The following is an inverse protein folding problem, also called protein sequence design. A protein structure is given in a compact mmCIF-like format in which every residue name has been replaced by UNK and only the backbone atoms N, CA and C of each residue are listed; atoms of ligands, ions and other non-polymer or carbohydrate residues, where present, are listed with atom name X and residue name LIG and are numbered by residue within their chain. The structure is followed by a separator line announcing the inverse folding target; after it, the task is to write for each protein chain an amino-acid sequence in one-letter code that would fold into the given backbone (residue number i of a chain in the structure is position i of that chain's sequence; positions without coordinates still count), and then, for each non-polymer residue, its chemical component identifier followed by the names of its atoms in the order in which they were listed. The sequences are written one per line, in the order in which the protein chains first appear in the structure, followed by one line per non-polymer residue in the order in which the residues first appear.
data_IF_641722518451
#
_entry.id   IF_641722518451
#
_cell.length_a   1.000
_cell.length_b   1.000
_cell.length_c   1.000
_cell.angle_alpha   90.00
_cell.angle_beta   90.00
_cell.angle_gamma   90.00
#
_symmetry.space_group_name_H-M   'P 1'
#
loop_
_entity.id
_entity.type
_entity.pdbx_description
1 polymer ?
#
# COMPACT_ATOMS: atom_id res chain seq x y z
N UNK A 1 2.51 9.76 23.09
CA UNK A 1 3.22 11.32 24.23
C UNK A 1 3.59 11.00 25.12
N UNK A 2 2.96 10.00 25.94
CA UNK A 2 3.53 9.37 27.56
C UNK A 2 4.11 8.07 27.60
N UNK A 3 4.48 7.59 26.33
CA UNK A 3 4.98 6.43 26.28
C UNK A 3 5.94 6.29 27.35
N UNK A 4 7.06 6.94 27.78
CA UNK A 4 8.34 6.68 28.46
C UNK A 4 7.07 6.20 29.70
N UNK A 5 6.31 7.01 30.04
CA UNK A 5 6.03 7.02 31.32
C UNK A 5 4.66 6.08 31.85
N UNK A 6 4.47 4.78 30.37
CA UNK A 6 3.50 4.49 30.50
C UNK A 6 4.08 2.79 31.55
N UNK A 7 4.90 2.58 31.85
CA UNK A 7 5.72 1.31 32.84
C UNK A 7 5.20 2.09 33.99
N UNK A 8 5.48 3.25 34.42
CA UNK A 8 5.84 4.22 35.67
C UNK A 8 4.08 4.24 36.18
N UNK A 9 3.25 4.08 35.27
CA UNK A 9 1.87 4.96 35.79
C UNK A 9 0.85 3.82 35.42
N UNK A 10 0.97 2.98 34.08
CA UNK A 10 0.23 2.07 34.26
C UNK A 10 0.64 0.61 34.12
N UNK A 11 1.96 0.23 34.18
CA UNK A 11 2.29 -1.01 34.32
C UNK A 11 3.25 -1.54 32.70
N UNK A 12 2.29 -1.11 32.11
CA UNK A 12 2.83 -1.31 30.53
C UNK A 12 3.59 -1.41 29.94
N UNK A 13 4.13 -1.93 29.02
CA UNK A 13 5.67 -2.27 28.51
C UNK A 13 4.92 -1.29 26.79
N UNK A 14 5.22 0.35 26.75
CA UNK A 14 4.83 1.03 25.56
C UNK A 14 6.23 1.14 24.65
N UNK A 15 5.97 1.08 23.24
CA UNK A 15 6.87 1.43 22.22
C UNK A 15 7.41 2.98 22.53
N UNK A 16 8.92 3.32 22.37
CA UNK A 16 8.94 4.66 22.29
C UNK A 16 9.00 5.33 20.81
N UNK A 17 9.70 4.08 20.24
CA UNK A 17 9.98 4.62 18.51
C UNK A 17 8.84 3.90 18.01
N UNK A 18 8.41 4.97 16.29
CA UNK A 18 7.70 4.81 15.48
C UNK A 18 8.41 3.88 14.94
N UNK A 19 7.35 2.36 14.93
CA UNK A 19 8.18 1.21 13.76
C UNK A 19 7.04 1.27 12.59
N UNK A 20 7.86 0.80 11.41
CA UNK A 20 6.66 0.57 10.30
C UNK A 20 7.31 -0.99 9.54
N UNK A 21 5.65 -1.42 9.10
CA UNK A 21 6.29 -2.88 8.59
C UNK A 21 5.56 -2.76 7.47
N UNK A 22 6.22 -3.59 6.19
CA UNK A 22 4.91 -3.70 4.98
C UNK A 22 5.17 -5.55 5.17
N UNK A 23 4.00 -5.86 4.87
CA UNK A 23 3.61 -7.53 4.31
C UNK A 23 2.99 -7.36 2.99
N UNK A 24 3.50 -8.29 2.16
CA UNK A 24 2.71 -8.33 1.38
C UNK A 24 1.24 -9.46 1.72
N UNK A 25 0.26 -8.72 1.19
CA UNK A 25 -1.06 -9.16 1.30
C UNK A 25 -1.44 -9.94 0.30
N UNK A 26 -1.27 -9.85 -1.02
CA UNK A 26 -2.06 -10.81 -2.23
C UNK A 26 -1.22 -9.87 -3.50
N UNK A 27 -0.61 -10.95 -4.17
CA UNK A 27 0.03 -10.64 -5.67
C UNK A 27 -0.86 -11.39 -6.53
N UNK A 28 -0.90 -10.99 -7.71
CA UNK A 28 -1.82 -10.87 -8.80
C UNK A 28 -0.70 -10.63 -9.92
N UNK A 29 -0.99 -11.83 -10.56
CA UNK A 29 -0.14 -11.98 -12.22
C UNK A 29 -1.32 -11.54 -13.28
N UNK A 30 -1.04 -10.73 -14.00
CA UNK A 30 -1.93 -10.91 -15.25
C UNK A 30 -1.02 -10.82 -16.72
N UNK A 31 -1.36 -11.62 -17.57
CA UNK A 31 -0.83 -11.51 -18.62
C UNK A 31 -0.54 -10.19 -19.57
N UNK A 32 0.44 -9.04 -20.29
CA UNK A 32 -0.16 -8.26 -21.11
C UNK A 32 0.15 -8.54 -22.34
N UNK A 33 -0.23 -8.50 -23.71
CA UNK A 33 0.22 -8.60 -24.83
C UNK A 33 -0.31 -6.74 -25.20
N UNK A 34 1.16 -6.64 -25.89
CA UNK A 34 1.42 -5.80 -26.77
C UNK A 34 1.87 -5.60 -27.95
N UNK A 35 1.41 -5.48 -29.23
CA UNK A 35 2.24 -5.63 -30.44
C UNK A 35 3.41 -4.88 -30.54
N UNK A 36 4.78 -6.16 -31.05
CA UNK A 36 5.74 -5.31 -31.11
C UNK A 36 6.07 -4.31 -31.93
N UNK A 37 6.89 -2.75 -31.99
CA UNK A 37 6.47 -2.00 -32.96
C UNK A 37 8.30 -1.96 -33.97
N UNK A 38 9.14 -3.05 -33.47
CA UNK A 38 10.32 -3.23 -34.28
C UNK A 38 9.82 -3.90 -35.11
N UNK A 39 8.87 -4.79 -35.13
CA UNK A 39 8.28 -5.89 -36.25
C UNK A 39 7.25 -5.53 -37.36
N UNK A 40 7.68 -4.41 -37.50
CA UNK A 40 6.00 -3.81 -38.90
C UNK A 40 6.79 -3.97 -39.90
N UNK A 41 5.99 -4.97 -40.12
CA UNK A 41 5.78 -5.37 -42.02
C UNK A 41 4.39 -4.83 -42.68
N UNK A 42 5.25 -4.13 -43.40
CA UNK A 42 4.18 -3.88 -44.75
C UNK A 42 4.09 -4.64 -45.66
N UNK A 43 2.58 -4.92 -45.70
CA UNK A 43 1.67 -5.81 -46.69
C UNK A 43 0.94 -4.89 -47.87
N UNK A 44 1.38 -5.12 -49.09
CA UNK A 44 0.92 -4.47 -50.10
C UNK A 44 -0.08 -5.41 -51.03
N UNK A 45 -1.88 -4.85 -50.24
CA UNK A 45 -2.88 -5.63 -50.56
C UNK A 45 -3.57 -4.99 -52.22
N UNK A 46 -3.07 -4.08 -53.03
CA UNK A 46 -3.57 -3.67 -54.18
C UNK A 46 -4.84 -3.60 -53.94
N UNK A 47 -5.37 -4.29 -55.30
CA UNK A 47 -6.69 -4.54 -55.40
C UNK A 47 -7.42 -5.55 -54.64
N UNK A 48 -6.77 -6.23 -53.50
CA UNK A 48 -7.29 -7.19 -53.77
C UNK A 48 -7.75 -6.82 -51.79
N UNK A 49 -8.89 -7.58 -51.08
CA UNK A 49 -8.84 -7.20 -49.88
C UNK A 49 -8.67 -8.95 -49.03
N UNK A 50 -8.23 -8.19 -47.66
CA UNK A 50 -7.69 -9.30 -46.67
C UNK A 50 -8.81 -9.86 -46.21
N UNK A 51 -9.26 -10.89 -46.73
CA UNK A 51 -10.52 -11.89 -46.16
C UNK A 51 -9.78 -12.99 -45.79
N UNK A 52 -9.34 -12.78 -44.91
CA UNK A 52 -8.51 -14.39 -43.80
C UNK A 52 -8.90 -14.31 -43.13
N UNK A 53 -10.17 -15.06 -42.72
CA UNK A 53 -11.07 -15.36 -40.90
C UNK A 53 -9.42 -15.34 -40.00
N UNK A 54 -8.52 -16.27 -40.16
CA UNK A 54 -7.48 -16.45 -39.36
C UNK A 54 -6.62 -14.76 -39.10
N UNK A 55 -6.82 -13.87 -39.38
CA UNK A 55 -5.96 -12.67 -39.56
C UNK A 55 -7.24 -12.07 -38.47
N UNK A 56 -8.30 -12.31 -38.44
CA UNK A 56 -9.27 -11.46 -37.77
C UNK A 56 -9.15 -12.14 -36.10
N UNK A 57 -8.72 -13.59 -36.21
CA UNK A 57 -8.13 -14.18 -35.15
C UNK A 57 -6.77 -13.84 -34.35
N UNK A 58 -6.20 -13.49 -34.70
CA UNK A 58 -4.50 -12.58 -34.50
C UNK A 58 -5.04 -11.37 -34.02
N UNK A 59 -5.75 -10.43 -34.90
CA UNK A 59 -6.21 -9.41 -34.43
C UNK A 59 -6.53 -9.27 -33.16
N UNK A 60 -8.10 -9.82 -33.24
CA UNK A 60 -9.02 -10.16 -31.72
C UNK A 60 -7.83 -10.59 -30.53
N UNK A 61 -6.97 -11.24 -30.55
CA UNK A 61 -5.87 -11.56 -29.95
C UNK A 61 -4.65 -10.73 -29.57
N UNK A 62 -4.69 -9.80 -30.57
CA UNK A 62 -3.97 -8.67 -30.02
C UNK A 62 -2.20 -9.00 -30.50
N UNK A 63 -2.18 -10.02 -31.44
CA UNK A 63 -1.00 -10.33 -31.66
C UNK A 63 -0.60 -9.82 -33.51
N UNK A 64 -1.25 -8.90 -33.86
CA UNK A 64 -1.51 -7.92 -35.11
C UNK A 64 -2.32 -6.68 -35.08
N UNK A 65 -1.67 -5.60 -34.94
CA UNK A 65 -2.26 -4.73 -35.04
C UNK A 65 -2.09 -3.75 -36.05
N UNK A 66 -3.44 -3.19 -36.30
CA UNK A 66 -3.35 -2.94 -37.75
C UNK A 66 -3.48 -1.41 -37.27
N UNK A 67 -3.07 -0.79 -38.26
CA UNK A 67 -3.08 0.44 -37.90
C UNK A 67 -4.70 1.88 -38.04
N UNK A 68 -5.16 2.23 -36.90
CA UNK A 68 -6.20 2.48 -37.19
C UNK A 68 -7.60 1.74 -36.08
N UNK A 69 -6.98 0.75 -35.51
CA UNK A 69 -8.00 0.27 -34.52
C UNK A 69 -7.46 -0.11 -32.97
N UNK A 70 -7.04 1.52 -32.98
CA UNK A 70 -7.22 2.04 -31.17
C UNK A 70 -7.93 1.82 -30.13
N UNK A 71 -8.47 0.56 -29.76
CA UNK A 71 -8.73 0.70 -28.42
C UNK A 71 -7.92 0.82 -27.54
N UNK A 72 -7.58 2.52 -27.13
CA UNK A 72 -7.05 2.94 -26.51
C UNK A 72 -7.95 2.27 -24.89
N UNK A 73 -7.02 1.89 -23.84
CA UNK A 73 -6.80 2.24 -22.60
C UNK A 73 -7.44 3.00 -21.90
N UNK A 74 -8.69 3.20 -21.42
CA UNK A 74 -9.16 4.24 -20.02
C UNK A 74 -8.11 4.69 -19.09
N UNK A 75 -6.84 5.22 -19.37
CA UNK A 75 -6.02 5.95 -18.71
C UNK A 75 -6.22 6.62 -17.85
N UNK A 76 -7.14 6.17 -16.96
CA UNK A 76 -7.92 6.99 -15.41
C UNK A 76 -6.85 7.31 -15.03
N UNK A 77 -6.07 8.80 -14.75
CA UNK A 77 -5.52 9.13 -13.58
C UNK A 77 -6.56 9.78 -12.68
N UNK A 78 -5.65 9.03 -11.40
CA UNK A 78 -6.41 8.82 -10.16
C UNK A 78 -5.04 9.18 -9.33
N UNK A 79 -5.23 10.57 -8.35
CA UNK A 79 -4.20 10.72 -7.67
C UNK A 79 -4.74 10.28 -6.53
N UNK A 80 -3.76 9.72 -5.71
CA UNK A 80 -4.26 9.31 -4.45
C UNK A 80 -4.60 10.64 -3.13
N UNK A 81 -5.73 10.46 -2.52
CA UNK A 81 -5.89 11.43 -1.74
C UNK A 81 -5.03 11.43 -0.58
N UNK A 82 -4.16 11.19 0.14
CA UNK A 82 -4.01 11.44 1.27
C UNK A 82 -4.28 12.05 2.30
N UNK A 83 -5.36 10.88 2.96
CA UNK A 83 -6.17 11.44 4.26
C UNK A 83 -5.25 11.23 5.46
N UNK A 84 -4.94 12.67 5.91
CA UNK A 84 -4.56 13.20 7.07
C UNK A 84 -5.32 12.48 8.16
N UNK A 85 -4.89 10.87 8.87
CA UNK A 85 -6.15 10.76 10.00
C UNK A 85 -5.39 10.36 10.95
N UNK A 86 -3.84 11.19 11.37
CA UNK A 86 -3.00 10.48 12.36
C UNK A 86 -2.66 11.97 13.34
N UNK A 87 -3.59 12.77 14.25
CA UNK A 87 -3.22 14.29 14.53
C UNK A 87 -3.83 13.95 15.68
N UNK A 88 -2.73 14.19 16.76
CA UNK A 88 -3.18 13.96 18.03
C UNK A 88 -3.39 15.00 19.13
N UNK A 89 -3.83 15.88 17.85
CA UNK A 89 -4.40 17.93 17.96
C UNK A 89 -5.59 17.47 19.38
N UNK A 90 -5.37 17.65 20.61
CA UNK A 90 -6.72 17.96 21.55
C UNK A 90 -6.89 17.25 22.47
N UNK A 91 -6.52 15.82 22.36
CA UNK A 91 -6.80 14.42 22.56
C UNK A 91 -6.35 14.38 24.48
N UNK A 92 -5.90 15.29 25.13
CA UNK A 92 -5.35 15.58 26.02
C UNK A 92 -6.65 15.37 27.39
N UNK A 93 -6.00 15.09 28.85
CA UNK A 93 -7.25 14.85 29.66
C UNK A 93 -7.49 16.69 30.49
N UNK A 94 -6.59 17.31 30.11
CA UNK A 94 -7.08 18.84 30.64
C UNK A 94 -6.29 19.47 30.52
N UNK A 95 -6.79 20.92 30.90
CA UNK A 95 -5.66 22.15 30.62
C UNK A 95 -4.44 22.24 30.40
N UNK A 96 -3.74 22.49 29.44
CA UNK A 96 -2.38 22.46 29.26
C UNK A 96 -1.07 23.68 30.37
N UNK A 97 -2.14 24.24 31.34
CA UNK A 97 -1.94 25.32 32.57
C UNK A 97 -2.60 24.77 33.58
N UNK A 98 -1.40 24.81 34.73
CA UNK A 98 -2.40 24.86 36.15
C UNK A 98 -1.82 26.62 36.59
N UNK A 99 -2.94 26.50 37.34
CA UNK A 99 -2.80 27.60 38.30
C UNK A 99 -1.52 27.46 39.57
N UNK A 100 -0.33 27.95 39.57
CA UNK A 100 0.37 28.46 41.16
C UNK A 100 0.46 29.37 41.75
N UNK A 101 -0.07 29.48 43.25
CA UNK A 101 0.15 30.73 44.23
C UNK A 101 1.12 31.16 44.13
N UNK A 102 2.11 32.12 43.64
CA UNK A 102 3.46 32.54 43.70
C UNK A 102 3.51 33.38 45.05
N UNK A 103 4.22 33.76 45.96
CA UNK A 103 4.33 34.78 47.24
C UNK A 103 4.98 35.29 46.65
N UNK A 104 4.86 36.52 46.41
CA UNK A 104 5.32 38.00 45.84
C UNK A 104 5.57 38.80 46.58
N UNK A 105 6.76 39.56 46.79
CA UNK A 105 6.65 40.46 48.38
C UNK A 105 6.80 41.94 47.18
N UNK A 106 5.82 42.86 48.04
CA UNK A 106 5.75 44.44 47.88
C UNK A 106 6.41 44.82 48.78
N UNK A 107 6.77 46.18 48.94
CA UNK A 107 7.46 47.25 49.68
C UNK A 107 6.86 48.16 49.93
N UNK A 108 5.53 48.45 50.71
CA UNK A 108 4.54 49.22 51.20
C UNK A 108 5.40 50.41 52.14
N UNK A 109 5.51 51.86 51.39
CA UNK A 109 5.86 52.66 52.48
C UNK A 109 4.84 52.93 53.66
N UNK A 110 4.89 53.15 54.93
CA UNK A 110 4.08 54.04 55.90
C UNK A 110 4.96 54.83 56.62
N UNK A 111 5.03 55.84 56.46
CA UNK A 111 5.69 56.76 57.91
C UNK A 111 6.70 56.18 57.90
N UNK A 112 7.58 56.21 56.81
CA UNK A 112 9.09 56.20 56.45
C UNK A 112 9.50 54.93 57.01
N UNK A 113 8.78 53.60 57.53
CA UNK A 113 9.11 52.74 57.46
C UNK A 113 8.54 51.76 56.31
N UNK A 114 9.69 50.48 55.77
CA UNK A 114 9.25 49.79 54.81
C UNK A 114 8.62 48.69 55.01
N UNK A 115 7.74 48.01 55.16
CA UNK A 115 7.06 46.93 55.60
C UNK A 115 7.21 45.80 54.03
N UNK A 116 7.58 44.65 54.18
CA UNK A 116 7.58 43.66 53.56
C UNK A 116 6.15 42.82 53.48
N UNK A 117 5.12 43.19 52.69
CA UNK A 117 3.98 42.53 52.24
C UNK A 117 4.10 41.32 51.31
N UNK A 118 3.83 40.00 51.90
CA UNK A 118 3.62 38.86 50.89
C UNK A 118 1.75 39.40 50.19
N UNK A 119 1.85 39.36 49.10
CA UNK A 119 0.89 39.03 48.10
C UNK A 119 0.42 38.16 47.24
N UNK A 120 -0.18 37.12 47.60
CA UNK A 120 -0.44 35.63 46.99
C UNK A 120 -0.95 35.99 45.81
N UNK A 121 -0.35 35.82 44.73
CA UNK A 121 -1.23 35.61 42.90
C UNK A 121 -0.69 34.15 42.39
N UNK A 122 -1.81 34.31 42.05
CA UNK A 122 -1.71 33.06 40.86
C UNK A 122 -1.38 33.71 39.81
N UNK A 123 -0.22 32.68 39.23
CA UNK A 123 0.17 32.57 37.98
C UNK A 123 -0.22 31.14 37.29
N UNK A 124 -0.31 31.48 35.92
CA UNK A 124 -0.58 30.45 35.02
C UNK A 124 0.49 29.65 34.15
N UNK A 125 0.85 28.59 35.32
CA UNK A 125 2.13 27.82 34.73
C UNK A 125 1.86 26.80 33.42
N UNK A 126 2.39 26.08 32.98
CA UNK A 126 2.89 24.72 31.64
C UNK A 126 2.68 23.97 32.23
N UNK A 127 1.90 23.22 32.58
CA UNK A 127 2.29 21.75 32.97
C UNK A 127 3.43 21.40 32.43
N UNK A 128 4.21 20.39 33.73
CA UNK A 128 5.41 19.70 33.01
C UNK A 128 4.64 18.43 32.09
N UNK A 129 5.40 17.72 30.98
CA UNK A 129 4.79 16.29 30.42
C UNK A 129 4.69 14.81 31.38
N UNK A 130 5.53 14.76 32.35
CA UNK A 130 5.02 14.02 33.46
C UNK A 130 4.29 14.13 34.34
N UNK A 131 3.96 15.70 34.61
CA UNK A 131 2.27 15.50 35.67
C UNK A 131 0.58 15.63 34.49
N UNK A 132 1.23 15.96 33.25
CA UNK A 132 -0.03 15.20 32.12
C UNK A 132 -0.25 14.12 32.30
N UNK A 133 0.83 13.39 32.26
CA UNK A 133 0.98 11.94 31.76
C UNK A 133 0.63 11.26 33.15
N UNK A 134 0.28 11.72 34.43
CA UNK A 134 0.27 11.43 36.05
C UNK A 134 -1.34 11.91 36.19
N UNK A 135 -2.07 13.00 35.65
CA UNK A 135 -3.42 13.16 35.85
C UNK A 135 -4.39 12.32 34.31
N UNK A 136 -3.66 12.26 32.77
CA UNK A 136 -4.09 11.01 32.04
C UNK A 136 -4.43 9.67 32.88
N UNK A 137 -2.91 9.58 33.33
CA UNK A 137 -3.26 8.36 34.27
C UNK A 137 -4.53 7.94 35.29
N UNK A 138 -4.67 8.91 35.89
CA UNK A 138 -5.74 9.09 36.96
C UNK A 138 -6.79 9.35 36.28
N UNK A 139 -7.27 9.44 35.04
CA UNK A 139 -8.40 9.90 34.80
C UNK A 139 -8.51 8.49 34.07
N UNK A 140 -7.74 7.57 33.01
CA UNK A 140 -7.78 6.03 33.00
C UNK A 140 -8.51 5.59 34.01
N UNK A 141 -7.68 5.64 35.00
CA UNK A 141 -8.38 4.86 36.77
C UNK A 141 -9.44 4.94 37.13
N UNK A 142 -10.07 6.59 37.01
CA UNK A 142 -11.19 6.66 37.64
C UNK A 142 -12.25 6.23 36.08
N UNK A 143 -12.30 6.18 34.88
CA UNK A 143 -12.90 6.10 33.87
C UNK A 143 -13.20 4.13 34.62
N UNK A 144 -12.10 3.45 34.54
CA UNK A 144 -12.34 2.13 35.07
C UNK A 144 -13.20 1.49 36.21
N UNK A 145 -12.78 2.55 37.45
CA UNK A 145 -13.66 2.30 38.63
C UNK A 145 -14.97 2.41 38.12
N UNK A 146 -15.37 4.12 37.73
CA UNK A 146 -17.07 4.57 37.12
C UNK A 146 -17.38 3.15 36.27
N UNK A 147 -16.57 2.75 35.40
CA UNK A 147 -17.14 1.31 34.62
C UNK A 147 -17.66 -0.04 35.34
N UNK A 148 -16.81 -0.39 36.56
CA UNK A 148 -16.95 -1.57 37.80
C UNK A 148 -18.21 -0.52 38.36
N UNK A 149 -18.50 0.31 38.89
CA UNK A 149 -19.77 1.07 39.44
C UNK A 149 -20.69 0.93 38.90
N UNK A 150 -20.58 1.21 37.14
CA UNK A 150 -21.81 1.17 36.24
C UNK A 150 -22.08 -0.33 36.21
N UNK A 151 -21.35 -1.36 36.23
CA UNK A 151 -21.35 -2.67 35.89
C UNK A 151 -21.84 -3.35 37.46
N UNK A 152 -21.35 -3.38 38.11
CA UNK A 152 -21.98 -3.73 39.71
C UNK A 152 -23.15 -2.97 40.19
N UNK A 153 -23.64 -1.87 39.72
CA UNK A 153 -24.86 -1.27 39.77
C UNK A 153 -25.16 -0.40 41.11
N UNK A 154 -23.69 -0.07 41.54
CA UNK A 154 -23.11 0.94 42.37
C UNK A 154 -23.33 2.17 42.20
N UNK A 155 -24.70 2.87 41.79
CA UNK A 155 -24.48 3.87 40.96
C UNK A 155 -25.94 4.66 41.62
N UNK A 156 -25.77 5.77 41.90
CA UNK A 156 -26.91 6.57 42.44
C UNK A 156 -28.07 7.16 41.29
N UNK A 157 -27.78 6.89 39.93
CA UNK A 157 -28.49 6.56 38.90
C UNK A 157 -29.67 5.28 37.95
N UNK A 158 -30.32 5.54 38.15
CA UNK A 158 -31.23 4.45 37.49
C UNK A 158 -30.91 4.50 35.93
N UNK A 159 -30.55 3.72 34.83
CA UNK A 159 -29.98 3.86 34.03
C UNK A 159 -31.13 2.65 33.04
N UNK A 160 -31.60 3.01 32.25
CA UNK A 160 -32.51 2.55 30.97
C UNK A 160 -31.44 1.73 30.50
N UNK A 161 -31.74 0.47 30.08
CA UNK A 161 -30.52 -0.79 29.18
C UNK A 161 -30.09 -0.09 27.98
N UNK A 162 -30.39 0.78 27.23
CA UNK A 162 -30.08 1.08 26.15
C UNK A 162 -28.84 2.39 26.79
N UNK A 163 -29.45 3.47 27.26
CA UNK A 163 -28.57 4.19 28.19
C UNK A 163 -27.20 3.55 28.59
N UNK A 164 -27.46 2.55 29.38
CA UNK A 164 -26.54 1.84 30.09
C UNK A 164 -25.50 1.50 29.14
N UNK A 165 -26.01 1.13 28.05
CA UNK A 165 -24.83 0.47 26.83
C UNK A 165 -24.38 1.84 26.09
N UNK A 166 -25.05 2.69 26.00
CA UNK A 166 -24.55 3.77 25.26
C UNK A 166 -23.32 4.79 26.56
N UNK A 167 -23.75 4.48 27.86
CA UNK A 167 -22.17 4.87 28.64
C UNK A 167 -21.22 4.55 28.92
N UNK A 168 -21.47 3.24 28.49
CA UNK A 168 -20.35 2.27 28.71
C UNK A 168 -19.75 2.19 27.53
N UNK A 169 -19.64 2.55 25.89
CA UNK A 169 -19.54 2.97 25.33
C UNK A 169 -19.06 3.77 24.89
N UNK A 170 -19.44 5.07 25.62
CA UNK A 170 -18.33 6.38 25.86
C UNK A 170 -16.99 6.07 26.75
N UNK A 171 -17.40 5.70 27.58
CA UNK A 171 -16.33 5.94 28.82
C UNK A 171 -15.55 4.83 28.38
N UNK A 172 -15.63 3.51 27.28
CA UNK A 172 -14.70 2.68 26.92
C UNK A 172 -13.88 3.70 25.92
N UNK A 173 -14.18 4.40 24.85
CA UNK A 173 -13.94 5.24 23.69
C UNK A 173 -13.01 6.53 24.20
N UNK A 174 -13.54 6.89 25.71
CA UNK A 174 -12.83 7.76 26.21
C UNK A 174 -11.16 7.35 27.09
N UNK A 175 -11.71 6.13 27.52
CA UNK A 175 -10.29 5.28 28.01
C UNK A 175 -9.25 4.61 27.27
N UNK A 176 -9.94 4.39 25.47
CA UNK A 176 -8.70 3.65 24.36
C UNK A 176 -8.58 5.08 24.45
N UNK A 177 -8.79 6.49 23.93
CA UNK A 177 -8.14 7.79 23.52
C UNK A 177 -7.12 8.18 24.17
N UNK A 178 -7.36 8.05 25.75
CA UNK A 178 -6.40 8.18 26.82
C UNK A 178 -5.04 7.25 26.84
N UNK A 179 -5.96 5.94 26.21
CA UNK A 179 -4.36 4.72 26.58
C UNK A 179 -3.46 5.21 25.54
N UNK A 180 -4.10 5.77 23.94
CA UNK A 180 -3.74 6.05 22.94
C UNK A 180 -2.77 7.12 23.01
N UNK A 181 -2.60 7.65 24.01
CA UNK A 181 -1.65 8.57 24.21
C UNK A 181 -0.31 7.79 24.96
N UNK A 182 -0.72 7.05 26.14
CA UNK A 182 0.76 6.31 26.50
C UNK A 182 1.05 5.45 25.57
N UNK A 183 0.35 4.45 24.53
CA UNK A 183 1.12 3.12 23.71
C UNK A 183 0.75 4.13 21.78
N UNK A 184 0.60 4.90 21.85
CA UNK A 184 -0.01 4.94 20.63
C UNK A 184 -0.90 4.64 19.92
N UNK A 185 -0.90 5.10 18.57
CA UNK A 185 -1.92 4.56 17.48
C UNK A 185 -1.17 3.75 16.49
N UNK A 186 -1.67 2.53 16.08
CA UNK A 186 -1.56 1.57 15.02
C UNK A 186 -2.76 1.96 13.53
N UNK A 187 -1.86 2.19 12.26
CA UNK A 187 -2.92 2.42 11.30
C UNK A 187 -2.30 1.60 10.60
N UNK A 188 -3.46 1.09 9.35
CA UNK A 188 -3.15 -0.12 8.63
C UNK A 188 -3.65 0.67 7.05
N UNK A 189 -2.80 1.16 6.43
CA UNK A 189 -2.82 1.44 4.93
C UNK A 189 -2.38 0.35 3.71
N UNK A 190 -3.09 0.36 2.89
CA UNK A 190 -2.90 -0.87 1.59
C UNK A 190 -2.86 0.43 0.63
N UNK A 191 -0.93 -0.41 -0.28
CA UNK A 191 -0.51 0.29 -0.98
C UNK A 191 -0.60 -0.53 -2.34
N UNK A 192 -1.30 0.02 -3.66
CA UNK A 192 -1.10 -0.83 -4.96
C UNK A 192 -0.27 -0.34 -5.73
N UNK A 193 0.41 -1.27 -6.49
CA UNK A 193 1.76 -0.77 -7.23
C UNK A 193 1.67 -2.28 -8.33
N UNK A 194 1.73 -1.47 -9.82
CA UNK A 194 1.77 -2.76 -10.98
C UNK A 194 3.27 -2.52 -11.37
N UNK A 195 3.64 -3.81 -11.68
CA UNK A 195 5.16 -3.70 -11.97
C UNK A 195 5.45 -4.24 -13.29
N UNK A 196 5.63 -3.95 -14.06
CA UNK A 196 5.86 -4.70 -15.71
C UNK A 196 6.76 -5.59 -15.60
N UNK A 197 7.01 -6.59 -15.91
CA UNK A 197 8.33 -7.31 -16.49
C UNK A 197 8.15 -8.14 -17.53
N UNK A 198 8.98 -8.00 -18.43
CA UNK A 198 9.56 -8.66 -19.70
C UNK A 198 10.43 -9.58 -19.51
N UNK A 199 10.19 -10.99 -19.75
CA UNK A 199 11.69 -12.16 -19.85
C UNK A 199 12.53 -11.80 -21.45
N UNK A 200 13.40 -12.07 -20.42
CA UNK A 200 14.57 -12.12 -22.16
C UNK A 200 15.14 -13.60 -21.79
N UNK A 201 15.27 -14.03 -23.21
CA UNK A 201 15.69 -15.66 -23.27
C UNK A 201 17.27 -16.06 -22.34
N UNK A 202 17.91 -15.32 -22.08
CA UNK A 202 19.12 -16.00 -21.78
C UNK A 202 19.24 -15.85 -19.68
N UNK A 203 17.66 -15.33 -19.64
CA UNK A 203 17.77 -15.09 -18.02
C UNK A 203 16.66 -15.92 -17.59
N UNK A 204 16.20 -16.51 -15.99
CA UNK A 204 15.75 -17.26 -15.78
C UNK A 204 15.19 -16.43 -14.02
N UNK A 205 15.54 -16.09 -13.82
CA UNK A 205 15.65 -15.16 -12.70
C UNK A 205 15.90 -13.90 -12.71
N UNK A 206 14.28 -12.94 -11.99
CA UNK A 206 14.28 -11.36 -12.24
C UNK A 206 13.80 -10.80 -11.37
N UNK A 207 14.21 -9.25 -11.08
CA UNK A 207 13.68 -8.52 -9.77
C UNK A 207 12.42 -8.06 -10.25
N UNK A 208 11.43 -8.34 -9.75
CA UNK A 208 10.09 -7.72 -9.96
C UNK A 208 10.13 -6.48 -9.29
N UNK A 209 9.85 -6.39 -8.26
CA UNK A 209 9.84 -5.21 -7.14
C UNK A 209 10.81 -5.35 -5.77
N UNK A 210 10.87 -4.64 -5.30
CA UNK A 210 11.72 -4.88 -3.84
C UNK A 210 10.95 -4.26 -3.08
N UNK A 211 10.89 -4.45 -1.26
CA UNK A 211 10.23 -4.27 -0.52
C UNK A 211 11.18 -3.17 0.31
N UNK A 212 11.07 -2.22 0.76
CA UNK A 212 11.75 -1.29 1.57
C UNK A 212 11.02 -1.34 2.79
N UNK A 213 11.49 -1.76 4.26
CA UNK A 213 10.63 -1.21 5.63
C UNK A 213 10.28 -0.05 6.04
N UNK A 214 11.00 1.13 5.50
CA UNK A 214 10.78 2.49 5.18
C UNK A 214 9.60 3.31 4.35
N UNK A 215 9.86 2.53 2.79
CA UNK A 215 8.77 3.19 2.15
C UNK A 215 7.92 1.86 1.08
N UNK A 216 7.72 0.82 1.72
CA UNK A 216 7.18 -0.23 1.45
C UNK A 216 7.48 -0.60 0.01
N UNK A 217 6.62 -0.92 -0.72
CA UNK A 217 6.77 -1.23 -2.05
C UNK A 217 7.85 -0.01 -3.08
N UNK A 218 8.94 -0.50 -3.22
CA UNK A 218 9.90 0.33 -4.59
C UNK A 218 9.95 -0.29 -5.63
N UNK A 219 10.66 0.16 -6.68
CA UNK A 219 10.81 -0.79 -7.84
C UNK A 219 11.81 -1.26 -7.85
N UNK A 220 12.12 -1.79 -9.11
CA UNK A 220 13.39 -3.08 -9.34
C UNK A 220 14.39 -1.63 -9.10
N UNK A 221 14.58 -1.12 -9.20
CA UNK A 221 15.96 -0.23 -9.12
C UNK A 221 16.74 0.74 -8.29
N UNK A 222 15.52 0.64 -6.98
CA UNK A 222 15.95 0.75 -6.41
C UNK A 222 16.39 -0.04 -4.93
N UNK A 223 17.79 -0.05 -4.90
CA UNK A 223 18.67 -0.80 -3.83
C UNK A 223 18.39 -0.75 -2.03
N UNK A 224 17.52 -0.15 -1.84
CA UNK A 224 16.81 0.38 -0.18
C UNK A 224 16.15 -0.87 0.01
N UNK A 225 15.38 -1.75 -0.80
CA UNK A 225 14.50 -2.94 0.04
C UNK A 225 14.91 -4.46 -0.73
N UNK A 226 14.60 -5.22 0.02
CA UNK A 226 14.80 -6.59 -0.35
C UNK A 226 14.06 -7.38 -1.35
N UNK A 227 14.66 -7.73 -2.44
CA UNK A 227 14.07 -8.03 -3.47
C UNK A 227 13.01 -9.57 -3.86
N UNK A 228 12.19 -8.90 -4.33
CA UNK A 228 11.11 -10.36 -5.08
C UNK A 228 11.39 -10.59 -6.15
N UNK A 229 11.27 -11.92 -6.15
CA UNK A 229 12.19 -12.77 -7.19
C UNK A 229 11.29 -13.31 -7.63
N UNK A 230 11.37 -12.99 -9.20
CA UNK A 230 10.68 -14.00 -10.24
C UNK A 230 11.45 -14.89 -10.83
N UNK A 231 10.83 -16.09 -10.86
CA UNK A 231 12.06 -17.15 -11.51
C UNK A 231 11.13 -18.15 -12.33
N UNK A 232 11.57 -18.15 -13.74
CA UNK A 232 10.92 -18.62 -15.07
C UNK A 232 10.83 -20.06 -14.67
N UNK A 233 10.30 -21.12 -14.73
CA UNK A 233 10.69 -22.63 -14.45
C UNK A 233 9.89 -23.28 -15.97
N UNK A 234 10.35 -23.99 -16.49
CA UNK A 234 9.52 -24.91 -17.63
C UNK A 234 9.46 -24.69 -18.27
N UNK A 235 10.05 -23.67 -18.75
CA UNK A 235 10.29 -23.40 -20.38
C UNK A 235 9.93 -24.06 -21.19
N UNK A 236 8.20 -24.21 -22.01
CA UNK A 236 8.34 -25.34 -22.78
C UNK A 236 7.95 -23.96 -24.02
N UNK A 237 8.49 -24.64 -25.21
CA UNK A 237 8.87 -24.06 -26.35
C UNK A 237 8.00 -24.72 -27.27
N UNK A 238 7.75 -24.44 -28.55
CA UNK A 238 7.35 -25.52 -29.70
C UNK A 238 8.55 -25.34 -30.37
N UNK A 239 8.85 -27.04 -30.89
CA UNK A 239 10.01 -27.31 -31.46
C UNK A 239 9.91 -27.27 -33.29
N UNK A 240 11.44 -26.39 -33.41
CA UNK A 240 11.12 -26.21 -34.70
C UNK A 240 10.89 -27.09 -35.48
N UNK A 241 11.26 -28.09 -35.27
CA UNK A 241 10.76 -30.03 -36.38
C UNK A 241 9.09 -29.33 -36.54
N UNK A 242 8.56 -28.54 -36.22
CA UNK A 242 7.04 -28.83 -37.05
C UNK A 242 6.82 -27.10 -38.14
N UNK A 243 8.11 -26.36 -37.67
CA UNK A 243 8.10 -25.24 -38.62
C UNK A 243 8.93 -25.90 -39.76
N UNK A 244 9.19 -26.98 -40.32
CA UNK A 244 9.51 -27.72 -41.57
C UNK A 244 8.97 -27.35 -42.62
N UNK A 245 9.51 -26.13 -43.40
CA UNK A 245 9.39 -26.02 -44.86
C UNK A 245 7.87 -26.52 -45.76
N UNK A 246 6.83 -25.84 -45.63
CA UNK A 246 6.04 -25.90 -47.07
C UNK A 246 6.57 -24.48 -47.86
N UNK A 247 7.70 -24.31 -47.67
CA UNK A 247 8.54 -22.97 -48.58
C UNK A 247 9.11 -23.96 -49.63
N UNK A 248 8.29 -25.06 -50.69
CA UNK A 248 8.80 -25.12 -51.91
C UNK A 248 9.14 -24.35 -52.70
N UNK A 249 10.55 -24.15 -52.66
CA UNK A 249 11.35 -23.32 -53.77
C UNK A 249 10.84 -23.57 -55.23
N UNK A 250 9.74 -22.52 -55.64
CA UNK A 250 9.53 -22.22 -56.99
C UNK A 250 7.99 -22.14 -57.63
N UNK A 251 7.12 -21.60 -56.50
CA UNK A 251 6.06 -20.84 -56.81
C UNK A 251 5.83 -19.44 -56.23
N UNK A 252 5.31 -19.27 -56.92
CA UNK A 252 4.49 -17.49 -56.52
C UNK A 252 5.02 -16.42 -55.22
N UNK A 253 5.53 -15.75 -54.92
CA UNK A 253 5.41 -14.93 -53.86
C UNK A 253 4.32 -14.43 -53.25
N UNK A 254 3.39 -15.37 -52.85
CA UNK A 254 2.21 -15.01 -51.93
C UNK A 254 2.65 -13.98 -50.82
N UNK A 255 1.84 -13.07 -50.27
CA UNK A 255 2.00 -11.89 -48.81
C UNK A 255 1.96 -13.36 -47.63
N UNK A 256 3.24 -13.27 -47.06
CA UNK A 256 3.34 -13.83 -45.63
C UNK A 256 2.96 -12.96 -44.82
N UNK A 257 2.18 -13.29 -43.49
CA UNK A 257 2.28 -12.90 -42.46
C UNK A 257 2.89 -13.68 -41.21
N UNK A 258 3.95 -13.03 -40.85
CA UNK A 258 4.73 -13.29 -39.39
C UNK A 258 4.14 -12.84 -38.49
N UNK A 259 3.23 -14.11 -37.11
CA UNK A 259 3.12 -14.13 -35.86
C UNK A 259 4.18 -14.73 -34.40
N UNK A 260 4.16 -14.78 -33.84
CA UNK A 260 4.98 -15.49 -32.86
C UNK A 260 3.93 -15.99 -31.89
N UNK A 261 4.14 -17.63 -31.71
CA UNK A 261 3.86 -18.95 -30.83
C UNK A 261 4.59 -18.37 -29.61
N UNK A 262 3.43 -18.20 -28.35
CA UNK A 262 4.37 -17.46 -26.89
C UNK A 262 4.54 -19.16 -26.49
N UNK A 263 5.77 -19.70 -26.12
CA UNK A 263 6.10 -20.15 -25.08
C UNK A 263 5.43 -20.18 -23.78
N UNK A 264 4.99 -21.38 -23.18
CA UNK A 264 4.30 -21.63 -21.83
C UNK A 264 5.66 -21.56 -20.91
N UNK A 265 5.70 -20.91 -19.46
CA UNK A 265 6.37 -20.88 -18.86
C UNK A 265 5.66 -20.86 -17.66
N UNK A 266 6.19 -21.89 -16.41
CA UNK A 266 5.85 -21.38 -15.14
C UNK A 266 6.50 -20.67 -14.70
N UNK A 267 5.81 -19.00 -13.82
CA UNK A 267 6.72 -18.13 -13.25
C UNK A 267 6.46 -18.17 -11.55
N UNK A 268 7.42 -18.51 -10.60
CA UNK A 268 7.07 -18.47 -9.28
C UNK A 268 7.65 -17.39 -8.62
N UNK A 269 6.70 -16.90 -8.24
CA UNK A 269 7.41 -15.31 -7.16
C UNK A 269 7.66 -15.63 -6.07
N UNK A 270 8.90 -15.10 -5.70
CA UNK A 270 9.54 -15.61 -3.89
C UNK A 270 9.71 -14.18 -3.91
N UNK A 271 9.95 -14.10 -2.53
CA UNK A 271 9.94 -12.74 -1.05
C UNK A 271 10.94 -13.95 -0.52
N UNK A 272 12.14 -14.23 -0.85
CA UNK A 272 13.49 -15.26 -0.48
C UNK A 272 13.08 -16.09 -0.51
N UNK A 273 12.82 -16.82 1.29
CA UNK A 273 12.73 -17.96 1.67
C UNK A 273 10.88 -18.55 1.50
N UNK A 274 10.17 -17.49 1.34
CA UNK A 274 8.40 -17.39 1.27
C UNK A 274 8.14 -17.32 -0.46
N UNK A 275 7.35 -18.71 -0.79
CA UNK A 275 6.74 -18.52 -2.49
C UNK A 275 5.58 -17.69 -2.12
N UNK A 276 5.26 -16.35 -3.15
CA UNK A 276 4.12 -15.30 -2.72
C UNK A 276 3.05 -16.09 -3.68
N UNK A 277 3.42 -17.09 -5.09
CA UNK A 277 2.78 -16.88 -5.97
C UNK A 277 3.18 -17.91 -7.47
N UNK A 278 2.40 -19.10 -7.21
CA UNK A 278 2.84 -19.66 -8.73
C UNK A 278 1.99 -19.70 -9.86
N UNK A 279 1.94 -19.04 -11.05
CA UNK A 279 1.35 -19.11 -12.62
C UNK A 279 1.98 -19.80 -13.78
N UNK A 280 1.04 -20.79 -14.51
CA UNK A 280 1.58 -20.95 -15.40
C UNK A 280 1.00 -19.46 -16.48
N UNK A 281 1.80 -18.79 -17.27
CA UNK A 281 2.56 -17.86 -18.28
C UNK A 281 2.88 -18.39 -19.41
N UNK A 282 1.71 -17.32 -20.52
CA UNK A 282 2.43 -17.50 -21.97
C UNK A 282 3.17 -15.85 -22.60
N UNK A 283 4.34 -16.63 -22.41
CA UNK A 283 5.39 -15.58 -23.10
C UNK A 283 6.24 -15.62 -24.48
N UNK A 284 5.48 -14.04 -25.19
CA UNK A 284 5.93 -14.22 -26.89
C UNK A 284 7.34 -14.04 -26.85
N UNK A 285 8.22 -13.50 -25.63
CA UNK A 285 9.50 -13.19 -26.35
C UNK A 285 10.44 -14.19 -26.06
N UNK A 286 10.44 -15.26 -25.29
CA UNK A 286 10.42 -16.53 -25.59
C UNK A 286 10.12 -17.81 -26.10
N UNK A 287 9.16 -17.34 -27.41
CA UNK A 287 8.48 -18.46 -28.42
C UNK A 287 9.25 -18.20 -29.74
N UNK A 288 8.38 -18.71 -30.65
CA UNK A 288 9.22 -19.16 -31.79
C UNK A 288 8.20 -18.19 -33.03
N UNK A 289 9.04 -17.43 -33.80
CA UNK A 289 8.44 -16.53 -34.87
C UNK A 289 8.28 -17.48 -36.21
N UNK A 290 6.89 -17.86 -36.40
CA UNK A 290 5.63 -18.56 -37.69
C UNK A 290 5.93 -17.43 -38.67
N UNK A 291 5.62 -18.41 -40.28
CA UNK A 291 4.71 -17.49 -40.81
C UNK A 291 3.76 -17.97 -41.33
N UNK A 292 2.55 -17.60 -42.24
CA UNK A 292 1.58 -17.99 -43.15
C UNK A 292 1.11 -17.59 -44.09
N UNK A 293 0.97 -17.83 -45.14
CA UNK A 293 0.47 -17.18 -46.55
C UNK A 293 -0.92 -16.66 -46.14
N UNK A 294 -1.49 -15.96 -46.70
CA UNK A 294 -2.56 -14.73 -46.63
C UNK A 294 -2.90 -15.01 -48.05
N UNK A 295 -4.43 -15.06 -47.88
CA UNK A 295 -5.20 -15.53 -49.18
C UNK A 295 -5.72 -14.28 -49.32
N UNK A 296 -5.47 -13.84 -50.59
CA UNK A 296 -6.01 -12.28 -51.14
C UNK A 296 -6.96 -13.09 -52.09
N UNK A 297 -8.54 -12.15 -51.85
CA UNK A 297 -9.64 -12.19 -52.66
C UNK A 297 -9.42 -10.35 -53.48
N UNK A 298 -10.08 -11.49 -54.70
CA UNK A 298 -10.25 -10.06 -55.91
C UNK A 298 -11.35 -9.12 -55.34
N UNK A 299 -11.26 -8.26 -54.98
CA UNK A 299 -12.58 -7.06 -55.07
C UNK A 299 -13.64 -7.16 -56.26
#
# INVERSE_FOLDING_TARGET
PYAEFARKYLGIDARTEDSRSYVVKSLRMTPFIEADPSAAHVLDVGQYSIASPDLLKLTSQGLVSIPGDFSGRSETWRFPSYMDSGRFDGTGAGSNFSSETVELYTLSENDGVYERISVRQNQVVAKSVEQKAAETASAIFRLREKREQIITGDTDATFDGEALGAAVAEITRLEEQYMTLFLGYTDYSVQKMNFDFTPVPDEQVYVVFRISDENGLVPADDMSGRPVLAVLKNVERLSQAEVTETAERGKQVEPLIYYRVPAVAEVAVSDGTKLLSCSRVQFYQLGTTLSMPVRLEKR
#
